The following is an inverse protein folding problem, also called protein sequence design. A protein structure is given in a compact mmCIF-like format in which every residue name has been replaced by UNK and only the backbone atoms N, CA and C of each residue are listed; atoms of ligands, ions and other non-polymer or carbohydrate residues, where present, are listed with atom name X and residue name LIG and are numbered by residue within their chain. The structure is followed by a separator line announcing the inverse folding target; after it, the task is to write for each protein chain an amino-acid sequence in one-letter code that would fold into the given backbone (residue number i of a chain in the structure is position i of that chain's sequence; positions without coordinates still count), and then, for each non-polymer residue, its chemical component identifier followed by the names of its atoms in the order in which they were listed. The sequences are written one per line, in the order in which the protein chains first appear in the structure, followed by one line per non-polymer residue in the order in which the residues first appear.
data_IF_575436218085
#
_entry.id   IF_575436218085
#
_cell.length_a   1.000
_cell.length_b   1.000
_cell.length_c   1.000
_cell.angle_alpha   90.00
_cell.angle_beta   90.00
_cell.angle_gamma   90.00
#
_symmetry.space_group_name_H-M   'P 1'
#
loop_
_entity.id
_entity.type
_entity.pdbx_description
1 polymer ?
#
# COMPACT_ATOMS: atom_id res chain seq x y z
N UNK A 1 8.13 20.17 3.76
CA UNK A 1 6.99 19.81 2.84
C UNK A 1 8.12 19.42 1.11
N UNK A 2 8.26 18.12 0.66
CA UNK A 2 8.88 18.34 -0.51
C UNK A 2 7.86 17.89 -1.34
N UNK A 3 7.69 19.13 -2.20
CA UNK A 3 6.09 19.59 -2.94
C UNK A 3 7.17 18.99 -4.50
N UNK A 4 6.88 17.34 -4.36
CA UNK A 4 7.14 16.14 -5.57
C UNK A 4 5.57 15.79 -5.80
N UNK A 5 5.79 16.23 -7.50
CA UNK A 5 4.15 15.62 -8.01
C UNK A 5 3.40 14.44 -7.44
N UNK A 6 2.25 14.39 -6.89
CA UNK A 6 1.69 13.04 -6.30
C UNK A 6 2.27 12.05 -7.40
N UNK A 7 1.90 10.70 -6.91
CA UNK A 7 2.59 9.63 -8.25
C UNK A 7 0.99 9.00 -7.80
N UNK A 8 0.92 8.46 -9.15
CA UNK A 8 -0.01 7.63 -9.85
C UNK A 8 -0.41 6.29 -8.94
N UNK A 9 -1.55 5.79 -7.98
CA UNK A 9 -2.16 4.83 -7.48
C UNK A 9 -2.61 4.05 -8.08
N UNK A 10 -2.22 2.52 -8.44
CA UNK A 10 -2.83 1.55 -9.17
C UNK A 10 -3.29 0.80 -7.80
N UNK A 11 -4.33 0.67 -8.02
CA UNK A 11 -5.14 -0.13 -6.84
C UNK A 11 -5.49 -1.67 -7.20
N UNK A 12 -4.86 -2.96 -6.91
CA UNK A 12 -5.28 -3.99 -7.38
C UNK A 12 -5.80 -4.35 -6.70
N UNK A 13 -6.91 -5.84 -7.83
CA UNK A 13 -8.00 -6.04 -7.24
C UNK A 13 -7.67 -6.42 -5.95
N UNK A 14 -6.89 -7.59 -4.92
CA UNK A 14 -6.94 -7.75 -4.05
C UNK A 14 -6.92 -6.90 -3.15
N UNK A 15 -6.43 -5.63 -3.44
CA UNK A 15 -6.52 -4.69 -2.54
C UNK A 15 -8.27 -3.67 -2.80
N UNK A 16 -8.85 -3.84 -3.47
CA UNK A 16 -10.42 -3.40 -3.91
C UNK A 16 -11.05 -4.43 -3.14
N UNK A 17 -10.90 -6.37 -3.13
CA UNK A 17 -11.63 -6.80 -2.55
C UNK A 17 -11.27 -6.77 -0.96
N UNK A 18 -9.80 -6.34 -0.86
CA UNK A 18 -10.34 -6.09 0.92
C UNK A 18 -10.49 -4.73 1.72
N UNK A 19 -10.19 -4.10 0.48
CA UNK A 19 -10.69 -2.55 1.13
C UNK A 19 -12.22 -2.17 1.21
N UNK A 20 -12.50 -3.06 0.20
CA UNK A 20 -14.35 -2.78 0.63
C UNK A 20 -15.32 -3.45 1.51
N UNK A 21 -14.49 -4.50 2.52
CA UNK A 21 -14.77 -4.94 3.80
C UNK A 21 -14.67 -4.33 4.84
N UNK A 22 -13.81 -3.41 5.10
CA UNK A 22 -13.72 -2.27 6.04
C UNK A 22 -14.01 -1.12 6.07
N UNK A 23 -13.89 -0.46 4.74
CA UNK A 23 -13.79 1.10 4.78
C UNK A 23 -14.90 1.00 2.83
N UNK A 24 -15.51 2.13 3.01
CA UNK A 24 -16.48 2.58 2.08
C UNK A 24 -15.81 3.13 0.66
N UNK A 25 -16.46 3.97 -0.23
CA UNK A 25 -15.35 4.42 -1.21
C UNK A 25 -15.15 6.05 -1.56
N UNK A 26 -15.42 6.73 -0.13
CA UNK A 26 -14.90 8.10 0.01
C UNK A 26 -13.74 7.45 0.68
N UNK A 27 -13.76 6.93 1.73
CA UNK A 27 -12.96 6.33 2.80
C UNK A 27 -11.74 5.94 1.95
N UNK A 28 -11.49 4.70 0.94
CA UNK A 28 -10.86 4.62 0.22
C UNK A 28 -9.80 5.63 -0.54
N UNK A 29 -11.01 6.64 -1.56
CA UNK A 29 -10.32 7.70 -2.11
C UNK A 29 -9.38 8.38 -1.53
N UNK A 30 -10.07 8.98 -0.07
CA UNK A 30 -8.84 9.66 0.68
C UNK A 30 -8.12 9.12 1.28
N UNK A 31 -7.72 7.44 1.26
CA UNK A 31 -6.46 6.94 1.49
C UNK A 31 -5.73 6.76 0.23
N UNK A 32 -6.46 6.62 -0.77
CA UNK A 32 -5.30 6.56 -2.40
C UNK A 32 -4.51 7.90 -2.91
N UNK A 33 -5.39 8.61 -2.29
CA UNK A 33 -5.37 10.41 -2.19
C UNK A 33 -3.95 10.57 -1.56
N UNK A 34 -4.18 10.65 -0.44
CA UNK A 34 -2.83 10.55 0.89
C UNK A 34 -1.60 9.64 0.11
N UNK A 35 -1.84 8.41 -0.41
CA UNK A 35 -0.91 7.75 -0.84
C UNK A 35 -0.51 8.22 -1.98
N UNK A 36 -0.76 8.66 -2.87
CA UNK A 36 -0.83 9.51 -3.97
C UNK A 36 0.53 10.72 -3.82
N UNK A 37 0.28 11.60 -2.07
CA UNK A 37 0.98 12.55 -2.18
C UNK A 37 1.60 12.50 -1.01
N UNK A 38 1.71 11.03 -0.26
CA UNK A 38 2.64 10.27 0.87
C UNK A 38 3.14 9.29 0.70
N UNK A 39 3.83 9.02 -0.65
CA UNK A 39 4.41 7.79 -1.02
C UNK A 39 5.47 6.91 0.26
N UNK A 40 6.11 7.84 0.84
CA UNK A 40 6.86 7.50 2.09
C UNK A 40 6.39 7.06 3.55
N UNK A 41 5.21 7.36 3.94
CA UNK A 41 4.43 7.65 4.61
C UNK A 41 4.39 6.02 5.68
N UNK A 42 4.00 5.29 4.70
CA UNK A 42 4.54 3.51 5.61
C UNK A 42 5.78 3.27 5.84
N UNK A 43 5.77 2.50 7.15
CA UNK A 43 7.02 1.96 7.67
C UNK A 43 7.68 0.93 6.55
N UNK A 44 9.00 0.98 6.45
CA UNK A 44 9.03 -0.06 5.80
C UNK A 44 9.39 -1.11 6.14
N UNK A 45 8.68 -2.61 5.60
CA UNK A 45 8.74 -4.00 6.48
C UNK A 45 9.98 -4.79 5.59
N UNK A 46 10.95 -4.98 6.79
CA UNK A 46 12.56 -5.25 6.33
C UNK A 46 12.37 -6.39 5.92
N UNK A 47 13.22 -7.08 4.86
CA UNK A 47 13.07 -8.26 3.99
C UNK A 47 12.49 -8.44 3.23
N UNK A 48 11.20 -7.35 2.61
CA UNK A 48 10.28 -7.57 1.51
C UNK A 48 10.49 -7.05 0.08
N UNK A 49 12.04 -6.44 -0.25
CA UNK A 49 12.41 -5.71 -0.71
C UNK A 49 11.45 -4.40 -1.36
N UNK A 50 11.23 -3.86 -0.13
CA UNK A 50 10.70 -2.14 0.10
C UNK A 50 9.00 -2.32 0.22
N UNK A 51 8.82 -3.41 0.82
CA UNK A 51 7.02 -3.02 0.93
C UNK A 51 6.73 -2.22 2.13
N UNK A 52 5.95 -1.52 2.23
CA UNK A 52 5.39 -0.33 3.34
C UNK A 52 4.02 -0.59 4.21
N UNK A 53 4.08 -0.71 5.02
CA UNK A 53 3.07 -0.57 5.72
C UNK A 53 2.57 1.05 6.40
N UNK A 54 1.39 1.34 6.36
CA UNK A 54 0.38 2.90 6.81
C UNK A 54 -0.40 2.26 7.75
N UNK A 55 -0.35 2.63 8.51
CA UNK A 55 -1.39 3.06 9.88
C UNK A 55 -2.14 3.91 9.60
N UNK A 56 -3.59 3.68 8.64
CA UNK A 56 -4.65 4.83 8.68
C UNK A 56 -5.56 4.91 9.74
N UNK A 57 -6.04 6.24 9.34
CA UNK A 57 -6.62 6.57 10.05
C UNK A 57 -8.38 6.69 9.60
N UNK A 58 -9.30 5.87 9.61
CA UNK A 58 -10.40 6.37 8.49
C UNK A 58 -11.13 7.76 9.76
N UNK A 59 -11.29 8.99 8.86
CA UNK A 59 -11.98 10.05 9.35
C UNK A 59 -13.74 10.03 10.30
N UNK A 60 -14.21 10.16 10.90
CA UNK A 60 -15.00 10.02 11.49
C UNK A 60 -15.37 8.96 12.06
N UNK A 61 -14.19 7.78 12.37
CA UNK A 61 -14.56 6.62 13.02
C UNK A 61 -13.68 6.43 14.40
N UNK A 62 -14.36 6.08 15.24
CA UNK A 62 -14.22 6.01 16.51
C UNK A 62 -12.74 4.57 16.95
N UNK A 63 -11.97 4.80 18.25
CA UNK A 63 -10.86 3.96 18.15
C UNK A 63 -10.68 2.58 17.48
N UNK A 64 -11.83 2.04 16.91
CA UNK A 64 -11.74 1.01 16.26
C UNK A 64 -11.99 0.87 14.58
N UNK A 65 -12.35 2.00 14.09
CA UNK A 65 -12.10 2.25 12.66
C UNK A 65 -10.39 2.70 11.82
N UNK A 66 -9.54 2.09 12.55
CA UNK A 66 -8.68 2.09 11.76
C UNK A 66 -8.28 1.53 10.84
N UNK A 67 -7.32 1.67 9.63
CA UNK A 67 -6.95 0.49 8.45
C UNK A 67 -5.53 0.01 8.81
N UNK A 68 -4.91 -0.85 8.09
CA UNK A 68 -3.65 -0.95 7.73
C UNK A 68 -3.46 -1.53 6.33
N UNK A 69 -2.70 -0.65 5.51
CA UNK A 69 -2.25 -0.73 4.16
C UNK A 69 -1.21 -1.27 3.72
N UNK A 70 -0.89 -2.39 3.16
CA UNK A 70 0.37 -2.86 2.62
C UNK A 70 0.09 -2.34 1.20
N UNK A 71 1.48 -1.58 1.00
CA UNK A 71 1.42 -1.13 -0.34
C UNK A 71 3.22 -0.97 -0.52
N UNK A 72 3.59 -1.03 -2.34
CA UNK A 72 4.98 -1.25 -2.98
C UNK A 72 4.87 0.02 -3.71
N UNK A 73 6.41 1.28 -2.90
CA UNK A 73 6.48 2.25 -3.59
C UNK A 73 8.28 1.87 -3.95
N UNK A 74 8.45 1.92 -5.16
CA UNK A 74 10.06 1.85 -5.65
C UNK A 74 10.67 3.22 -5.83
N UNK A 75 10.19 3.97 -6.26
CA UNK A 75 10.42 5.70 -6.27
C UNK A 75 9.46 6.33 -7.29
N UNK A 76 9.63 7.93 -7.56
CA UNK A 76 8.66 8.24 -9.01
C UNK A 76 8.50 7.92 -10.10
N UNK A 77 9.43 7.19 -10.62
CA UNK A 77 8.97 6.67 -12.30
C UNK A 77 8.18 5.60 -12.34
N UNK A 78 7.69 5.50 -11.28
CA UNK A 78 7.02 3.96 -11.06
C UNK A 78 5.70 4.29 -10.20
N UNK A 79 3.95 3.97 -10.98
CA UNK A 79 3.69 4.47 -9.75
C UNK A 79 3.44 3.22 -8.51
N UNK A 80 2.86 3.54 -7.52
CA UNK A 80 2.31 3.47 -6.08
C UNK A 80 1.64 1.91 -6.36
N UNK A 81 1.60 0.98 -5.85
CA UNK A 81 1.12 -0.57 -5.78
C UNK A 81 0.35 -0.40 -4.73
N UNK A 82 -1.19 -0.23 -4.15
CA UNK A 82 -1.96 -0.64 -3.02
C UNK A 82 -2.32 -2.08 -3.58
N UNK A 83 -1.46 -2.61 -2.72
CA UNK A 83 -1.77 -4.58 -2.14
C UNK A 83 -2.44 -5.13 -2.00
N UNK A 84 -2.97 -4.41 -0.51
CA UNK A 84 -3.81 -4.98 0.43
C UNK A 84 -4.56 -4.02 1.76
N UNK A 85 -5.55 -4.41 2.11
CA UNK A 85 -5.59 -3.65 3.53
C UNK A 85 -6.48 -4.64 4.73
N UNK A 86 -6.28 -4.57 5.78
CA UNK A 86 -6.74 -4.88 6.28
C UNK A 86 -7.81 -3.87 7.79
N UNK A 87 -8.51 -4.34 9.12
CA UNK A 87 -8.91 -3.31 9.98
C UNK A 87 -7.16 -3.78 10.68
N UNK A 88 -7.58 -3.22 12.16
CA UNK A 88 -6.30 -2.88 13.25
C UNK A 88 -6.16 -3.92 13.93
N UNK A 89 -7.37 -4.55 14.33
CA UNK A 89 -7.99 -5.56 15.21
C UNK A 89 -7.27 -7.20 13.95
N UNK A 90 -7.38 -7.07 12.99
CA UNK A 90 -7.26 -8.43 12.24
C UNK A 90 -5.84 -9.00 11.52
N UNK A 91 -4.82 -8.57 12.32
CA UNK A 91 -3.75 -9.35 12.15
C UNK A 91 -2.54 -9.76 12.80
N UNK A 92 -1.74 -10.79 12.65
CA UNK A 92 -0.69 -11.58 13.17
C UNK A 92 0.62 -10.91 12.47
N UNK A 93 1.65 -10.72 13.02
CA UNK A 93 2.63 -10.33 11.60
C UNK A 93 3.05 -10.96 10.59
N UNK A 94 3.27 -10.21 9.97
CA UNK A 94 4.00 -11.24 8.53
C UNK A 94 5.02 -12.41 8.89
N UNK A 95 4.84 -13.40 8.31
CA UNK A 95 5.42 -14.83 8.83
C UNK A 95 6.94 -14.31 7.85
N UNK A 96 8.13 -15.33 7.89
CA UNK A 96 9.09 -15.08 7.21
C UNK A 96 8.59 -15.59 5.36
N UNK A 97 7.86 -16.67 5.65
CA UNK A 97 7.25 -17.00 4.16
C UNK A 97 6.43 -15.77 3.23
N UNK A 98 5.73 -15.07 4.54
CA UNK A 98 5.00 -13.66 3.76
C UNK A 98 5.99 -12.64 3.38
N UNK A 99 6.89 -12.69 4.14
CA UNK A 99 8.43 -12.19 3.42
C UNK A 99 9.09 -12.19 2.09
N UNK A 100 9.53 -13.36 2.25
CA UNK A 100 9.70 -13.76 0.81
C UNK A 100 9.03 -13.47 -0.31
N UNK A 101 7.67 -13.99 0.03
CA UNK A 101 6.78 -13.74 -1.78
C UNK A 101 6.34 -12.01 -1.77
N UNK A 102 6.57 -11.76 -0.57
CA UNK A 102 6.39 -10.21 -0.97
C UNK A 102 7.72 -9.90 -1.96
N UNK A 103 8.78 -10.44 -1.08
CA UNK A 103 10.03 -10.41 -1.97
C UNK A 103 10.38 -10.69 -3.32
N UNK A 104 9.70 -11.72 -3.58
CA UNK A 104 9.76 -11.75 -5.43
C UNK A 104 8.56 -11.00 -5.99
N UNK A 105 7.65 -10.58 -5.33
CA UNK A 105 6.59 -10.10 -5.74
C UNK A 105 7.08 -8.56 -6.22
N UNK A 106 7.97 -7.85 -5.45
CA UNK A 106 8.24 -6.54 -5.72
C UNK A 106 9.45 -6.73 -6.85
N UNK A 107 9.94 -8.02 -6.86
CA UNK A 107 11.54 -8.30 -7.81
C UNK A 107 10.54 -8.12 -9.03
N UNK A 108 9.37 -8.47 -9.29
CA UNK A 108 8.80 -8.99 -10.53
C UNK A 108 8.22 -7.82 -10.74
N UNK A 109 7.64 -6.87 -9.85
CA UNK A 109 6.85 -5.41 -10.50
C UNK A 109 7.68 -4.53 -11.55
N UNK A 110 8.75 -4.22 -10.37
CA UNK A 110 10.12 -3.72 -10.98
C UNK A 110 10.32 -4.33 -12.77
N UNK A 111 11.03 -5.30 -12.53
CA UNK A 111 11.17 -6.12 -13.45
C UNK A 111 10.25 -6.11 -14.91
N UNK A 112 8.70 -6.05 -14.38
CA UNK A 112 7.74 -6.16 -15.26
C UNK A 112 7.68 -4.85 -16.45
N UNK A 113 7.49 -4.03 -15.14
CA UNK A 113 7.18 -2.61 -15.37
C UNK A 113 8.42 -1.88 -16.42
N UNK A 114 9.52 -1.95 -16.23
CA UNK A 114 10.71 -1.31 -16.75
C UNK A 114 11.17 -2.15 -18.05
N UNK A 115 10.49 -3.54 -18.41
CA UNK A 115 10.16 -4.35 -19.55
C UNK A 115 9.65 -3.82 -20.23
N UNK A 116 8.52 -3.32 -19.86
CA UNK A 116 7.19 -2.54 -20.76
C UNK A 116 7.59 -1.38 -21.18
N UNK A 117 8.00 -0.44 -20.22
CA UNK A 117 8.40 1.10 -20.61
C UNK A 117 9.64 1.10 -21.96
N UNK A 118 10.46 -0.24 -22.05
CA UNK A 118 11.54 -0.15 -22.98
C UNK A 118 11.01 -0.27 -24.24
#
# INVERSE_FOLDING_TARGET
MDRSAPVTVVETPEFLSAARRIMDDEERAMLVDFLAQNPKAGDVIEGTGGIRKLRWRLPGRGKSGGARVIYFFHNGSMPLFALTAYAKNDTADLSQRDRNDYYRLTTLLVEAYWRKTR
#
